data_IF_553854620425
#
_entry.id   IF_553854620425
#
_cell.length_a   1.000
_cell.length_b   1.000
_cell.length_c   1.000
_cell.angle_alpha   90.00
_cell.angle_beta   90.00
_cell.angle_gamma   90.00
#
_symmetry.space_group_name_H-M   'P 1'
#
loop_
_entity.id
_entity.type
_entity.pdbx_description
1 polymer ?
#
# COMPACT_ATOMS: atom_id res chain seq x y z
N UNK A 1 -11.78 -0.36 28.93
CA UNK A 1 -10.63 -0.67 27.79
C UNK A 1 -9.65 0.41 28.35
N UNK A 2 -8.05 -0.18 28.45
CA UNK A 2 -7.21 0.95 28.66
C UNK A 2 -6.50 1.23 27.47
N UNK A 3 -6.91 0.32 25.92
CA UNK A 3 -6.24 0.80 24.81
C UNK A 3 -7.27 1.44 24.36
N UNK A 4 -6.65 3.23 23.57
CA UNK A 4 -7.02 3.82 22.82
C UNK A 4 -7.27 4.09 21.32
N UNK A 5 -6.40 3.19 20.61
CA UNK A 5 -5.45 3.26 19.43
C UNK A 5 -4.74 1.29 19.27
N UNK A 6 -5.97 1.15 18.43
CA UNK A 6 -5.05 -0.37 17.71
C UNK A 6 -4.72 -0.18 16.52
N UNK A 7 -3.34 -0.37 16.30
CA UNK A 7 -2.63 -0.83 14.81
C UNK A 7 -2.51 -1.67 14.55
N UNK A 8 -2.83 -2.20 13.07
CA UNK A 8 -2.96 -3.38 12.64
C UNK A 8 -1.84 -3.51 11.28
N UNK A 9 -0.37 -3.39 11.80
CA UNK A 9 0.58 -3.43 10.43
C UNK A 9 1.29 -4.30 9.58
N UNK A 10 1.07 -4.39 8.28
CA UNK A 10 1.32 -5.67 7.28
C UNK A 10 0.95 -7.55 8.00
N UNK A 11 -0.28 -7.52 8.28
CA UNK A 11 -0.72 -8.74 8.26
C UNK A 11 -0.69 -9.41 7.20
N UNK A 12 -0.28 -10.73 7.38
CA UNK A 12 0.07 -11.75 6.44
C UNK A 12 -0.91 -13.06 6.84
N UNK A 13 -1.84 -12.99 7.70
CA UNK A 13 -2.42 -14.14 8.13
C UNK A 13 -4.00 -13.42 8.02
N UNK A 14 -4.82 -14.20 7.09
CA UNK A 14 -6.36 -13.74 7.15
C UNK A 14 -6.87 -14.04 8.40
N UNK A 15 -7.82 -12.74 8.58
CA UNK A 15 -8.43 -12.27 10.17
C UNK A 15 -9.39 -13.55 10.44
N UNK A 16 -9.59 -14.29 11.46
CA UNK A 16 -10.68 -15.00 11.84
C UNK A 16 -12.03 -13.86 11.97
N UNK A 17 -12.96 -14.77 11.96
CA UNK A 17 -14.46 -13.83 12.05
C UNK A 17 -14.35 -13.71 13.63
N UNK A 18 -14.01 -14.30 14.67
CA UNK A 18 -13.33 -13.71 16.03
C UNK A 18 -12.86 -12.43 16.40
N UNK A 19 -11.65 -12.75 15.49
CA UNK A 19 -10.55 -11.17 15.39
C UNK A 19 -11.62 -9.93 14.91
N UNK A 20 -11.97 -10.23 13.81
CA UNK A 20 -12.80 -9.40 13.09
C UNK A 20 -14.44 -8.53 13.68
N UNK A 21 -15.15 -9.24 14.79
CA UNK A 21 -15.72 -9.49 15.61
C UNK A 21 -15.21 -8.99 16.64
N UNK A 22 -13.82 -9.19 17.29
CA UNK A 22 -13.55 -8.00 18.33
C UNK A 22 -13.16 -6.58 18.03
N UNK A 23 -12.75 -6.39 17.15
CA UNK A 23 -12.05 -5.04 16.36
C UNK A 23 -13.43 -4.54 16.08
N UNK A 24 -14.13 -4.67 15.58
CA UNK A 24 -15.59 -4.18 15.41
C UNK A 24 -16.03 -3.52 16.65
N UNK A 25 -16.51 -4.66 17.71
CA UNK A 25 -16.82 -4.19 19.20
C UNK A 25 -15.82 -2.95 19.61
N UNK A 26 -14.50 -3.23 19.54
CA UNK A 26 -13.67 -1.57 20.13
C UNK A 26 -13.56 -0.77 19.28
N UNK A 27 -13.98 -0.81 17.97
CA UNK A 27 -14.31 0.67 17.42
C UNK A 27 -15.69 0.71 17.49
N UNK A 28 -16.88 0.14 17.76
CA UNK A 28 -18.23 0.65 18.54
C UNK A 28 -18.17 0.93 19.15
N UNK A 29 -17.25 0.62 20.64
CA UNK A 29 -17.06 1.36 21.71
C UNK A 29 -15.96 2.62 22.07
N UNK A 30 -15.61 3.44 20.58
CA UNK A 30 -15.13 4.74 20.37
C UNK A 30 -13.65 4.44 20.15
N UNK A 31 -12.82 3.33 20.45
CA UNK A 31 -11.77 2.79 20.36
C UNK A 31 -11.37 3.32 18.60
N UNK A 32 -10.20 3.57 18.44
CA UNK A 32 -9.58 3.92 16.96
C UNK A 32 -8.71 2.95 16.37
N UNK A 33 -8.90 2.60 15.04
CA UNK A 33 -7.85 1.43 14.84
C UNK A 33 -6.98 2.17 13.45
N UNK A 34 -6.03 2.02 13.08
CA UNK A 34 -4.70 2.45 11.96
C UNK A 34 -4.90 1.05 11.41
N UNK A 35 -5.09 0.97 10.01
CA UNK A 35 -4.92 0.05 9.17
C UNK A 35 -3.38 0.51 8.60
N UNK A 36 -2.82 -0.31 8.56
CA UNK A 36 -1.57 -0.45 7.20
C UNK A 36 -1.57 -1.62 6.68
N UNK A 37 -2.16 -1.90 5.33
CA UNK A 37 -2.35 -3.18 4.75
C UNK A 37 -1.96 -3.45 3.57
N UNK A 38 -1.06 -4.28 3.46
CA UNK A 38 -0.24 -4.56 1.83
C UNK A 38 -1.20 -5.54 1.22
N UNK A 39 -2.43 -5.51 0.67
CA UNK A 39 -3.51 -6.12 -0.33
C UNK A 39 -2.56 -7.42 -1.04
N UNK A 40 -1.23 -6.89 -1.69
CA UNK A 40 -0.44 -7.37 -3.00
C UNK A 40 1.08 -7.57 -2.02
N UNK A 41 1.30 -9.09 -2.32
CA UNK A 41 2.37 -9.58 -1.87
C UNK A 41 3.25 -9.53 -3.27
N UNK A 42 4.74 -8.44 -3.21
CA UNK A 42 5.89 -8.81 -3.95
C UNK A 42 7.23 -8.68 -3.30
N UNK A 43 7.94 -9.26 -3.74
CA UNK A 43 9.11 -9.49 -3.01
C UNK A 43 10.47 -8.76 -3.85
N UNK A 44 10.97 -7.85 -3.27
CA UNK A 44 12.07 -7.57 -4.08
C UNK A 44 13.27 -8.40 -4.07
N UNK A 45 13.80 -9.48 -3.06
CA UNK A 45 14.87 -10.60 -3.11
C UNK A 45 14.58 -10.86 -4.41
N UNK A 46 13.55 -11.35 -4.86
CA UNK A 46 13.30 -11.63 -6.22
C UNK A 46 13.80 -11.19 -7.42
N UNK A 47 13.52 -9.89 -6.95
CA UNK A 47 14.10 -8.84 -8.43
C UNK A 47 15.10 -8.69 -8.23
N UNK A 48 16.13 -8.83 -7.11
CA UNK A 48 17.52 -9.03 -7.04
C UNK A 48 18.54 -10.16 -7.81
N UNK A 49 17.82 -10.89 -7.51
CA UNK A 49 18.50 -12.18 -8.10
C UNK A 49 17.77 -12.87 -9.64
N UNK A 50 16.78 -12.20 -10.08
CA UNK A 50 16.20 -12.60 -11.05
C UNK A 50 15.34 -11.73 -12.49
N UNK A 51 15.84 -10.32 -11.97
CA UNK A 51 15.41 -8.93 -12.65
C UNK A 51 14.01 -9.02 -12.62
N UNK A 52 13.08 -10.02 -12.66
CA UNK A 52 11.87 -10.47 -12.25
C UNK A 52 11.27 -10.86 -11.03
N UNK A 53 9.90 -10.80 -10.85
CA UNK A 53 9.22 -11.20 -9.77
C UNK A 53 7.44 -11.25 -10.29
N UNK A 54 6.79 -11.59 -9.47
CA UNK A 54 4.91 -11.42 -9.66
C UNK A 54 4.60 -10.74 -8.50
N UNK A 55 3.48 -10.09 -8.46
CA UNK A 55 3.01 -9.57 -7.39
C UNK A 55 1.28 -10.83 -7.02
N UNK A 56 1.33 -10.91 -6.20
CA UNK A 56 -0.09 -12.06 -6.10
C UNK A 56 -0.98 -10.95 -5.02
N UNK A 57 -2.51 -11.09 -4.95
CA UNK A 57 -3.39 -10.88 -4.02
C UNK A 57 -3.40 -11.81 -2.74
N UNK A 58 -3.43 -10.68 -1.54
CA UNK A 58 -3.10 -11.74 -0.60
C UNK A 58 -4.64 -11.54 0.29
N UNK A 59 -5.08 -12.72 -0.04
CA UNK A 59 -7.10 -12.61 1.10
C UNK A 59 -6.48 -12.42 2.26
N UNK A 60 -6.94 -11.21 3.06
CA UNK A 60 -6.20 -11.39 4.53
C UNK A 60 -8.22 -11.64 5.00
N UNK A 61 -9.18 -12.02 4.74
CA UNK A 61 -10.64 -11.57 5.45
C UNK A 61 -11.00 -10.38 5.67
N UNK A 62 -10.70 -9.42 5.03
CA UNK A 62 -11.24 -8.14 5.90
C UNK A 62 -11.82 -7.18 4.69
N UNK A 63 -12.31 -7.57 3.56
CA UNK A 63 -12.92 -6.60 2.88
C UNK A 63 -14.64 -6.46 3.23
N UNK A 64 -14.97 -7.45 3.80
CA UNK A 64 -16.33 -6.88 4.66
C UNK A 64 -16.70 -6.30 5.75
N UNK A 65 -15.73 -6.15 6.08
CA UNK A 65 -15.38 -5.24 7.54
C UNK A 65 -15.21 -3.64 7.30
N UNK A 66 -14.35 -3.73 5.83
CA UNK A 66 -13.79 -2.38 5.43
C UNK A 66 -14.56 -1.59 4.70
N UNK A 67 -15.30 -3.04 3.91
CA UNK A 67 -16.43 -2.22 3.72
C UNK A 67 -17.97 -1.28 4.10
N UNK A 68 -17.89 -2.16 5.24
CA UNK A 68 -19.22 -2.04 5.94
C UNK A 68 -18.50 -0.54 6.61
N UNK A 69 -16.97 -0.19 7.21
CA UNK A 69 -16.60 0.96 7.18
C UNK A 69 -16.53 2.01 5.91
N UNK A 70 -16.80 1.51 4.83
CA UNK A 70 -17.36 2.70 3.48
C UNK A 70 -15.76 2.75 2.98
N UNK A 71 -14.56 2.10 2.77
CA UNK A 71 -13.62 1.68 2.37
C UNK A 71 -13.59 0.24 1.56
N UNK A 72 -13.08 0.31 0.50
CA UNK A 72 -12.36 -0.90 -0.42
C UNK A 72 -11.19 -0.71 -1.02
N UNK A 73 -10.33 -1.95 -0.29
CA UNK A 73 -9.08 -2.33 -0.52
C UNK A 73 -9.23 -2.53 -2.30
N UNK A 74 -8.17 -2.40 -3.10
CA UNK A 74 -7.85 -2.76 -4.48
C UNK A 74 -6.93 -3.70 -4.76
N UNK A 75 -6.76 -5.31 -5.26
CA UNK A 75 -5.43 -5.84 -5.26
C UNK A 75 -4.67 -6.02 -6.45
N UNK A 76 -4.17 -4.22 -6.72
CA UNK A 76 -3.53 -3.86 -7.63
C UNK A 76 -2.31 -2.78 -6.93
N UNK A 77 -1.23 -3.00 -7.48
CA UNK A 77 -0.19 -2.03 -7.66
C UNK A 77 0.01 -0.47 -8.23
N UNK A 78 0.56 0.61 -7.28
CA UNK A 78 0.49 1.66 -8.02
C UNK A 78 1.81 1.74 -8.67
N UNK A 79 1.65 2.64 -10.27
CA UNK A 79 3.30 3.25 -10.71
C UNK A 79 3.03 4.58 -10.84
N UNK A 80 4.14 5.53 -10.08
CA UNK A 80 3.62 7.21 -10.51
C UNK A 80 4.91 7.40 -11.21
N UNK A 81 4.82 8.11 -11.92
CA UNK A 81 6.77 9.06 -12.31
C UNK A 81 7.59 9.70 -11.10
N UNK A 82 6.08 10.38 -10.23
CA UNK A 82 6.57 10.88 -8.93
C UNK A 82 6.99 9.68 -8.21
N UNK A 83 8.16 9.34 -8.26
CA UNK A 83 8.82 8.05 -7.52
C UNK A 83 10.13 8.12 -6.88
N UNK A 84 9.80 7.24 -6.14
CA UNK A 84 11.82 6.87 -5.54
C UNK A 84 12.60 6.35 -6.63
N UNK A 85 14.16 6.72 -6.19
CA UNK A 85 14.88 5.96 -7.09
C UNK A 85 15.77 4.58 -6.68
N UNK A 86 16.16 3.92 -7.46
CA UNK A 86 17.19 2.62 -7.28
C UNK A 86 18.10 2.98 -7.75
N UNK A 87 18.94 1.90 -7.02
CA UNK A 87 20.43 1.57 -7.67
C UNK A 87 20.01 0.32 -8.58
N UNK A 88 20.50 0.42 -9.28
CA UNK A 88 20.56 -0.72 -10.89
C UNK A 88 22.35 -1.19 -11.02
N UNK A 89 22.26 -2.45 -10.71
CA UNK A 89 23.69 -2.77 -11.46
C UNK A 89 23.15 -2.90 -13.13
N UNK A 90 24.30 -1.72 -13.90
CA UNK A 90 23.70 -1.83 -15.34
C UNK A 90 25.25 -2.51 -16.05
N UNK A 91 26.22 -3.15 -15.13
CA UNK A 91 27.08 -3.50 -15.74
C UNK A 91 27.03 -5.26 -16.53
N UNK A 92 27.72 -5.08 -17.70
CA UNK A 92 27.21 -6.05 -18.70
C UNK A 92 28.28 -7.40 -17.68
N UNK A 93 27.60 -8.85 -18.10
CA UNK A 93 27.99 -9.72 -17.31
C UNK A 93 29.31 -10.21 -17.65
N UNK A 94 30.16 -10.79 -16.01
CA UNK A 94 31.13 -10.48 -16.23
C UNK A 94 32.57 -9.29 -15.98
N UNK A 95 31.43 -8.35 -15.80
CA UNK A 95 32.32 -7.43 -15.99
C UNK A 95 32.30 -6.55 -14.56
N UNK A 96 32.72 -5.58 -14.11
CA UNK A 96 32.83 -4.72 -13.04
C UNK A 96 31.85 -4.10 -12.42
N UNK A 97 31.05 -4.18 -11.39
CA UNK A 97 30.08 -3.80 -11.39
C UNK A 97 29.88 -2.16 -11.28
N UNK A 98 28.51 -1.48 -11.67
CA UNK A 98 28.65 -0.37 -12.54
C UNK A 98 27.26 -0.06 -11.63
N UNK A 99 27.08 0.59 -10.70
CA UNK A 99 25.51 1.08 -10.61
C UNK A 99 24.92 2.13 -10.48
N UNK A 100 24.22 2.09 -10.52
CA UNK A 100 23.37 3.43 -12.08
C UNK A 100 21.72 3.78 -10.58
N UNK A 101 21.53 5.21 -10.61
CA UNK A 101 20.11 5.61 -9.87
C UNK A 101 19.26 5.39 -11.44
N UNK A 102 18.23 4.47 -11.07
CA UNK A 102 16.95 4.52 -11.57
C UNK A 102 16.33 4.97 -11.32
N UNK A 103 14.84 5.61 -11.71
CA UNK A 103 13.15 5.82 -11.30
C UNK A 103 12.81 4.60 -11.14
N UNK A 104 12.27 4.10 -9.68
CA UNK A 104 11.32 2.95 -9.10
C UNK A 104 9.87 3.65 -9.23
N UNK A 105 9.46 2.82 -10.78
CA UNK A 105 8.09 3.25 -10.42
C UNK A 105 6.62 3.09 -9.50
N UNK A 106 7.12 1.48 -9.07
CA UNK A 106 6.31 0.77 -7.80
C UNK A 106 7.06 1.48 -6.46
N UNK A 107 7.77 2.67 -6.54
CA UNK A 107 8.24 3.07 -5.48
C UNK A 107 7.61 4.16 -5.06
N UNK A 108 5.97 4.82 -5.64
CA UNK A 108 5.67 6.07 -5.29
C UNK A 108 6.01 7.10 -4.15
N UNK A 109 6.32 8.65 -4.47
CA UNK A 109 6.22 9.35 -3.92
C UNK A 109 4.78 9.80 -2.73
N UNK A 110 4.06 9.45 -2.33
CA UNK A 110 3.06 9.85 -1.62
C UNK A 110 2.92 11.41 -1.15
N UNK A 111 1.80 11.28 -1.83
CA UNK A 111 1.63 13.48 -1.25
C UNK A 111 0.65 13.36 0.41
N UNK A 112 0.50 13.95 0.76
CA UNK A 112 0.20 14.15 1.74
C UNK A 112 -0.69 16.01 1.56
N UNK A 113 -2.34 15.37 2.00
CA UNK A 113 -3.38 16.32 1.79
C UNK A 113 -3.26 17.68 3.00
N UNK A 114 -2.75 18.62 2.76
CA UNK A 114 -2.10 19.61 3.58
C UNK A 114 -3.18 19.96 4.58
N UNK A 115 -4.46 20.55 4.21
CA UNK A 115 -5.72 20.63 5.02
C UNK A 115 -6.12 19.56 6.66
N UNK A 116 -5.63 18.64 6.21
CA UNK A 116 -5.99 17.82 7.24
C UNK A 116 -5.17 17.51 8.54
N UNK A 117 -5.49 17.58 9.93
CA UNK A 117 -4.88 17.50 10.94
C UNK A 117 -4.14 16.34 11.37
N UNK A 118 -4.28 15.27 10.31
CA UNK A 118 -2.84 13.83 10.27
C UNK A 118 -1.80 14.38 9.71
N UNK A 119 -1.87 14.91 8.05
CA UNK A 119 -1.22 14.84 7.24
C UNK A 119 -0.56 16.18 7.05
N UNK A 120 -0.91 17.43 7.55
CA UNK A 120 -0.83 18.61 7.56
C UNK A 120 0.76 18.44 8.01
N UNK A 121 2.00 19.44 7.64
CA UNK A 121 3.40 19.69 7.92
C UNK A 121 4.15 17.94 7.40
N UNK A 122 3.57 16.98 6.85
CA UNK A 122 4.41 15.83 6.30
C UNK A 122 4.71 16.14 5.46
N UNK A 123 5.62 15.52 4.89
CA UNK A 123 6.53 15.55 3.91
C UNK A 123 6.39 14.38 2.82
N UNK A 124 6.74 14.27 1.90
CA UNK A 124 6.41 13.30 0.44
C UNK A 124 6.60 11.89 1.77
N UNK A 125 5.36 10.91 1.47
CA UNK A 125 6.22 9.68 2.45
C UNK A 125 6.85 8.53 0.82
N UNK A 126 8.16 7.86 1.62
CA UNK A 126 8.60 7.42 0.97
C UNK A 126 7.48 5.44 0.82
N UNK A 127 7.09 5.17 0.00
CA UNK A 127 6.42 3.88 -0.09
C UNK A 127 7.13 2.53 -1.31
N UNK A 128 6.47 1.60 -1.00
CA UNK A 128 6.81 0.52 -2.13
C UNK A 128 5.78 0.19 -2.08
N UNK A 129 5.05 -0.72 -3.03
CA UNK A 129 4.02 -1.97 -4.20
C UNK A 129 3.13 -1.48 -3.48
N UNK A 130 2.87 0.32 -2.87
CA UNK A 130 1.35 0.48 -2.29
C UNK A 130 0.36 0.18 -3.70
N UNK A 131 -1.19 -0.28 -2.72
CA UNK A 131 -2.22 -0.65 -3.42
C UNK A 131 -3.13 0.60 -3.23
N UNK A 132 -4.18 1.03 -4.04
CA UNK A 132 -4.88 1.49 -4.22
C UNK A 132 -6.31 1.41 -2.96
N UNK A 133 -6.62 2.50 -2.02
CA UNK A 133 -8.22 2.18 -1.33
C UNK A 133 -9.09 3.38 -2.11
N UNK A 134 -9.97 2.94 -1.95
CA UNK A 134 -11.28 3.25 -3.07
C UNK A 134 -12.54 3.90 -1.62
N UNK A 135 -12.89 4.81 -1.76
CA UNK A 135 -14.50 5.29 -1.09
C UNK A 135 -15.50 4.68 -1.27
N UNK A 136 -16.02 3.89 -0.43
CA UNK A 136 -17.46 3.09 -1.21
C UNK A 136 -18.77 4.12 -0.71
N UNK A 137 -19.42 4.34 -1.30
CA UNK A 137 -20.82 5.27 -1.60
C UNK A 137 -22.27 4.34 -1.13
N UNK A 138 -22.27 4.42 0.13
CA UNK A 138 -23.30 3.45 1.25
C UNK A 138 -24.07 4.11 1.99
N UNK A 139 -23.50 4.55 2.85
CA UNK A 139 -23.39 4.94 4.12
C UNK A 139 -23.10 6.38 4.32
N UNK A 140 -24.56 7.55 4.01
CA UNK A 140 -24.22 8.68 4.16
C UNK A 140 -24.02 9.15 5.59
N UNK A 141 -24.00 7.95 6.74
CA UNK A 141 -23.51 8.47 7.80
C UNK A 141 -22.12 8.50 8.26
N UNK A 142 -21.28 7.95 7.24
CA UNK A 142 -19.70 8.06 7.61
C UNK A 142 -19.11 8.81 6.59
N UNK A 143 -18.32 9.89 7.68
CA UNK A 143 -17.61 10.82 7.16
C UNK A 143 -16.34 10.21 6.69
N UNK A 144 -15.87 10.45 5.15
CA UNK A 144 -14.32 10.00 4.72
C UNK A 144 -13.68 11.17 4.09
N UNK A 145 -12.03 11.47 4.48
CA UNK A 145 -11.54 12.12 4.17
C UNK A 145 -10.28 11.47 3.51
N UNK A 146 -9.89 11.68 2.14
CA UNK A 146 -8.47 11.24 1.54
C UNK A 146 -7.26 12.12 2.38
N UNK A 147 -6.85 11.89 2.55
CA UNK A 147 -4.93 12.13 3.74
C UNK A 147 -3.88 12.08 2.91
N UNK A 148 -3.93 11.25 1.79
CA UNK A 148 -2.45 10.87 1.53
C UNK A 148 -3.14 10.51 -0.26
N UNK A 149 -2.57 11.08 -1.10
CA UNK A 149 -2.59 10.42 -2.57
C UNK A 149 -1.56 10.79 -3.12
N UNK A 150 -1.38 9.74 -4.37
CA UNK A 150 -0.64 10.04 -5.56
C UNK A 150 -0.40 11.06 -6.45
N UNK A 151 0.33 11.37 -7.45
CA UNK A 151 0.49 12.27 -8.32
C UNK A 151 -0.76 11.99 -9.11
N UNK A 152 -1.36 13.26 -10.10
CA UNK A 152 -2.04 12.40 -10.77
C UNK A 152 -1.56 11.75 -12.53
N UNK A 153 -0.58 11.26 -12.37
CA UNK A 153 -0.05 10.48 -13.49
C UNK A 153 0.00 8.88 -12.88
N UNK A 154 -0.25 8.75 -11.94
CA UNK A 154 -0.44 7.06 -11.33
C UNK A 154 -1.22 6.49 -12.25
N UNK A 155 -0.52 4.83 -12.09
CA UNK A 155 -1.26 4.21 -13.10
C UNK A 155 -1.47 3.09 -11.75
N UNK A 156 -2.71 2.47 -12.10
CA UNK A 156 -2.59 0.99 -11.25
C UNK A 156 -2.68 -0.21 -12.17
N UNK A 157 -1.84 -0.72 -12.23
CA UNK A 157 -1.22 -2.57 -12.31
C UNK A 157 -2.10 -3.78 -11.16
N UNK A 158 -3.08 -4.27 -12.09
CA UNK A 158 -4.06 -5.44 -11.44
C UNK A 158 -3.10 -6.50 -11.16
N UNK A 159 -3.62 -6.94 -9.97
CA UNK A 159 -2.27 -7.98 -9.46
C UNK A 159 -3.48 -9.17 -10.14
N UNK A 160 -2.63 -10.59 -10.19
CA UNK A 160 -1.22 -11.24 -10.56
C UNK A 160 -0.52 -10.39 -11.40
N UNK A 161 0.60 -9.68 -11.97
CA UNK A 161 1.45 -9.19 -12.38
C UNK A 161 2.81 -9.36 -12.49
N UNK A 162 3.37 -9.20 -13.73
CA UNK A 162 4.75 -9.29 -13.71
C UNK A 162 5.41 -7.84 -13.04
N UNK A 163 6.62 -7.63 -12.20
CA UNK A 163 6.98 -6.38 -11.78
C UNK A 163 8.41 -7.02 -12.22
N UNK A 164 9.11 -6.37 -13.43
CA UNK A 164 10.09 -6.41 -13.87
C UNK A 164 11.51 -5.19 -13.62
N UNK A 165 12.38 -5.19 -13.34
CA UNK A 165 13.62 -3.86 -13.80
C UNK A 165 14.26 -3.81 -15.03
N UNK A 166 13.33 -4.51 -16.27
CA UNK A 166 13.76 -4.51 -17.22
C UNK A 166 13.05 -3.00 -17.77
N UNK A 167 12.32 -2.68 -17.23
CA UNK A 167 11.24 -1.63 -17.70
C UNK A 167 11.56 -0.34 -16.95
N UNK A 168 12.63 0.25 -16.59
CA UNK A 168 13.25 1.26 -16.22
C UNK A 168 14.09 1.99 -16.80
#
# INVERSE_FOLDING_TARGET
SEIDILIVAGPKQPFSEKDKFIIDQFVMRGGKVVWLIDPVLVSLDSLSNGYQTFSFPVDLNLDDILFKYGVRLNYELLQDVDCAQILVNTAPAGSQEQWTLHPWYYSPLIIPVDNHPLSRNLNRIYTEFVSSIDTVSGNKKLQKSVILSTSPYARKIKSPSSVSLENI
#
